data_IF_186994710360
#
_entry.id   IF_186994710360
#
_cell.length_a   1.000
_cell.length_b   1.000
_cell.length_c   1.000
_cell.angle_alpha   90.00
_cell.angle_beta   90.00
_cell.angle_gamma   90.00
#
_symmetry.space_group_name_H-M   'P 1'
#
loop_
_entity.id
_entity.type
_entity.pdbx_description
1 polymer ?
#
# COMPACT_ATOMS: atom_id res chain seq x y z
N UNK A 1 -16.85 14.58 30.69
CA UNK A 1 -16.03 13.21 30.35
C UNK A 1 -14.57 13.31 29.69
N UNK A 2 -13.81 13.03 30.47
CA UNK A 2 -11.95 13.09 29.68
C UNK A 2 -11.86 11.80 29.43
N UNK A 3 -11.68 11.93 27.91
CA UNK A 3 -11.17 11.08 27.53
C UNK A 3 -8.98 11.38 27.16
N UNK A 4 -8.45 10.72 28.30
CA UNK A 4 -7.15 10.84 27.57
C UNK A 4 -6.78 10.19 27.16
N UNK A 5 -5.99 9.96 26.53
CA UNK A 5 -5.30 9.64 25.02
C UNK A 5 -3.93 10.05 24.96
N UNK A 6 -3.16 8.99 25.38
CA UNK A 6 -1.81 8.88 25.36
C UNK A 6 -1.13 8.97 24.01
N UNK A 7 -0.66 9.80 23.32
CA UNK A 7 0.15 10.13 22.45
C UNK A 7 1.76 9.79 22.32
N UNK A 8 1.86 8.38 21.88
CA UNK A 8 3.26 8.31 22.00
C UNK A 8 4.60 8.56 21.01
N UNK A 9 5.12 9.80 21.51
CA UNK A 9 6.26 10.41 20.30
C UNK A 9 7.21 9.53 20.12
N UNK A 10 7.27 9.38 18.89
CA UNK A 10 8.69 8.85 18.11
C UNK A 10 9.39 10.02 18.25
N UNK A 11 10.88 9.66 18.35
CA UNK A 11 12.25 10.26 18.35
C UNK A 11 13.17 10.04 17.34
N UNK A 12 13.33 10.56 16.68
CA UNK A 12 14.76 10.44 15.46
C UNK A 12 15.67 10.72 16.17
N UNK A 13 17.01 9.23 15.41
CA UNK A 13 18.44 9.28 15.98
C UNK A 13 19.07 10.40 15.59
N UNK A 14 20.25 11.08 15.97
CA UNK A 14 21.47 11.95 15.56
C UNK A 14 21.89 11.67 14.86
N UNK A 15 22.26 12.46 14.01
CA UNK A 15 23.16 12.63 12.84
C UNK A 15 24.38 12.04 13.07
N UNK A 16 25.33 11.46 12.71
CA UNK A 16 26.53 10.45 12.66
C UNK A 16 27.41 11.59 11.21
N UNK A 17 28.34 12.02 11.36
CA UNK A 17 29.18 12.95 10.46
C UNK A 17 30.07 11.76 9.80
N UNK A 18 29.71 11.93 8.68
CA UNK A 18 30.62 10.87 7.35
C UNK A 18 31.44 11.37 6.76
N UNK A 19 32.58 10.26 7.02
CA UNK A 19 34.05 10.77 6.12
C UNK A 19 33.65 10.87 5.13
N UNK A 20 33.90 12.28 4.00
CA UNK A 20 34.05 12.81 2.42
C UNK A 20 34.79 12.23 2.10
N UNK A 21 35.79 11.53 2.12
CA UNK A 21 37.15 11.16 1.61
C UNK A 21 36.60 9.75 0.77
N UNK A 22 35.53 9.07 1.14
CA UNK A 22 35.22 7.29 0.99
C UNK A 22 33.93 8.00 -0.16
N UNK A 23 33.47 9.22 -0.23
CA UNK A 23 32.53 9.68 -1.15
C UNK A 23 33.51 9.90 -2.68
N UNK A 24 34.39 10.59 -2.35
CA UNK A 24 35.06 10.81 -4.11
C UNK A 24 35.21 9.35 -4.58
N UNK A 25 35.29 7.93 -4.25
CA UNK A 25 35.22 6.84 -4.83
C UNK A 25 34.22 6.18 -5.01
N UNK A 26 32.96 6.86 -4.73
CA UNK A 26 31.52 6.21 -4.66
C UNK A 26 31.48 7.06 -6.51
N UNK A 27 31.92 8.48 -6.29
CA UNK A 27 31.16 8.87 -7.87
C UNK A 27 31.85 8.69 -8.60
N UNK A 28 33.07 7.66 -9.28
CA UNK A 28 33.87 7.28 -10.14
C UNK A 28 32.99 5.88 -10.84
N UNK A 29 32.08 5.63 -10.38
CA UNK A 29 31.14 4.97 -10.80
C UNK A 29 29.73 4.92 -11.70
N UNK A 30 29.16 6.53 -11.95
CA UNK A 30 28.77 7.25 -12.51
C UNK A 30 28.71 6.96 -13.84
N UNK A 31 29.60 6.83 -14.25
CA UNK A 31 30.24 6.72 -16.23
C UNK A 31 29.44 5.46 -16.67
N UNK A 32 29.31 4.23 -15.67
CA UNK A 32 28.68 2.92 -16.42
C UNK A 32 27.07 2.99 -17.21
N UNK A 33 26.84 3.12 -18.14
CA UNK A 33 25.44 2.80 -18.42
C UNK A 33 24.92 1.28 -17.51
N UNK A 34 23.65 1.40 -16.85
CA UNK A 34 23.40 -0.52 -16.54
C UNK A 34 23.47 -1.50 -17.33
N UNK A 35 24.58 -1.73 -17.47
CA UNK A 35 24.59 -2.76 -19.14
C UNK A 35 25.52 -3.54 -18.30
N UNK A 36 24.92 -4.65 -17.30
CA UNK A 36 24.97 -6.04 -16.84
C UNK A 36 24.57 -6.01 -15.54
N UNK A 37 23.69 -5.55 -15.76
CA UNK A 37 22.04 -6.69 -14.49
C UNK A 37 22.29 -7.97 -15.36
N UNK A 38 22.79 -8.74 -15.10
CA UNK A 38 22.50 -10.18 -15.04
C UNK A 38 20.80 -10.39 -15.51
N UNK A 39 19.79 -11.04 -16.43
CA UNK A 39 18.86 -11.52 -16.66
C UNK A 39 18.49 -11.71 -15.59
N UNK A 40 17.35 -11.13 -14.76
CA UNK A 40 16.95 -11.00 -13.23
C UNK A 40 15.86 -11.67 -13.80
N UNK A 41 15.70 -13.14 -14.06
CA UNK A 41 14.44 -13.61 -14.31
C UNK A 41 13.45 -13.26 -13.54
N UNK A 42 12.75 -12.44 -14.58
CA UNK A 42 11.57 -11.59 -13.98
C UNK A 42 10.29 -13.17 -13.81
N UNK A 43 10.11 -12.98 -12.55
CA UNK A 43 9.50 -13.95 -12.09
C UNK A 43 7.74 -13.69 -12.69
N UNK A 44 6.97 -14.73 -13.35
CA UNK A 44 5.77 -14.58 -13.53
C UNK A 44 4.78 -13.91 -12.46
N UNK A 45 4.41 -13.07 -12.66
CA UNK A 45 3.35 -12.20 -11.92
C UNK A 45 2.53 -13.33 -11.08
N UNK A 46 2.55 -13.26 -9.64
CA UNK A 46 1.07 -13.51 -8.92
C UNK A 46 -0.16 -13.99 -9.68
N UNK A 47 -0.46 -15.02 -10.41
CA UNK A 47 -1.71 -15.44 -11.12
C UNK A 47 -3.21 -15.47 -9.81
N UNK A 48 -4.35 -15.43 -10.24
CA UNK A 48 -5.62 -15.84 -9.79
C UNK A 48 -5.81 -17.33 -8.90
N UNK A 49 -5.11 -18.11 -10.04
CA UNK A 49 -4.92 -19.62 -9.61
C UNK A 49 -4.11 -20.03 -8.63
N UNK A 50 -2.94 -19.31 -8.56
CA UNK A 50 -2.12 -19.57 -7.43
C UNK A 50 -2.35 -19.11 -6.15
N UNK A 51 -2.96 -17.85 -6.57
CA UNK A 51 -3.55 -16.96 -4.95
C UNK A 51 -4.65 -17.67 -4.66
N UNK A 52 -5.91 -18.12 -5.09
CA UNK A 52 -6.60 -19.27 -5.21
C UNK A 52 -6.62 -20.30 -3.87
N UNK A 53 -4.83 -21.06 -4.84
CA UNK A 53 -4.41 -21.89 -3.85
C UNK A 53 -3.80 -21.63 -2.38
N UNK A 54 -3.90 -20.82 -2.28
CA UNK A 54 -3.16 -20.46 -0.76
C UNK A 54 -3.58 -20.14 0.19
N UNK A 55 -5.58 -20.14 0.06
CA UNK A 55 -6.61 -20.39 0.88
C UNK A 55 -6.93 -21.97 1.35
N UNK A 56 -7.15 -21.97 2.49
CA UNK A 56 -8.00 -23.59 2.85
C UNK A 56 -9.71 -23.10 3.01
N UNK A 57 -10.23 -24.32 3.16
CA UNK A 57 -11.25 -24.42 2.90
C UNK A 57 -12.16 -23.06 3.79
N UNK A 58 -11.74 -22.96 4.64
CA UNK A 58 -12.57 -21.60 5.79
C UNK A 58 -12.20 -20.16 5.04
N UNK A 59 -10.93 -19.84 4.50
CA UNK A 59 -10.69 -19.03 3.18
C UNK A 59 -9.66 -18.06 4.36
N UNK A 60 -8.76 -18.83 5.52
CA UNK A 60 -7.73 -18.69 5.88
C UNK A 60 -6.34 -18.89 5.26
N UNK A 61 -5.30 -17.85 5.36
CA UNK A 61 -4.00 -18.13 4.51
C UNK A 61 -3.38 -18.67 4.73
N UNK A 62 -2.62 -19.94 4.56
CA UNK A 62 -0.98 -20.79 4.97
C UNK A 62 -0.17 -20.27 4.42
N UNK A 63 -0.10 -20.66 3.09
CA UNK A 63 0.96 -20.09 1.81
C UNK A 63 1.51 -18.68 1.77
N UNK A 64 1.30 -17.62 3.03
CA UNK A 64 1.59 -16.53 2.36
C UNK A 64 2.81 -15.99 1.85
N UNK A 65 3.58 -16.49 2.98
CA UNK A 65 5.06 -16.38 2.18
C UNK A 65 5.77 -16.65 1.03
N UNK A 66 5.15 -18.15 0.13
CA UNK A 66 4.97 -18.42 -1.43
C UNK A 66 4.83 -17.10 -1.91
N UNK A 67 3.71 -16.81 -1.51
CA UNK A 67 2.75 -15.68 -2.63
C UNK A 67 3.39 -14.10 -2.54
N UNK A 68 4.22 -13.98 -0.91
CA UNK A 68 5.14 -12.73 -1.20
C UNK A 68 6.24 -12.51 -1.92
N UNK A 69 6.87 -13.69 -2.11
CA UNK A 69 8.11 -14.08 -3.16
C UNK A 69 7.68 -13.63 -4.47
N UNK A 70 6.90 -13.92 -4.88
CA UNK A 70 6.09 -14.15 -6.22
C UNK A 70 5.74 -12.51 -6.55
N UNK A 71 5.42 -12.08 -5.73
CA UNK A 71 4.43 -10.29 -5.35
C UNK A 71 5.95 -9.53 -5.53
N UNK A 72 6.96 -9.77 -4.83
CA UNK A 72 8.28 -8.59 -4.86
C UNK A 72 8.81 -9.55 -5.80
N UNK A 73 9.52 -10.46 -6.81
CA UNK A 73 9.69 -10.86 -7.95
C UNK A 73 9.40 -9.96 -9.15
N UNK A 74 7.81 -10.61 -9.25
CA UNK A 74 7.02 -10.53 -10.27
C UNK A 74 5.35 -9.79 -9.97
N UNK A 75 5.49 -8.92 -8.99
CA UNK A 75 3.68 -8.21 -8.78
C UNK A 75 2.84 -8.97 -9.04
N UNK A 76 2.12 -8.69 -8.94
CA UNK A 76 0.49 -9.02 -8.83
C UNK A 76 -0.27 -9.03 -9.92
N UNK A 77 -0.95 -10.15 -10.45
CA UNK A 77 -2.38 -9.94 -11.55
C UNK A 77 -3.30 -8.62 -11.26
N UNK A 78 -3.61 -7.51 -12.43
CA UNK A 78 -4.33 -6.85 -11.95
C UNK A 78 -5.89 -7.53 -11.50
N UNK A 79 -6.15 -8.48 -11.94
CA UNK A 79 -7.59 -9.26 -11.89
C UNK A 79 -7.60 -9.38 -9.99
N UNK A 80 -6.66 -9.75 -9.05
CA UNK A 80 -6.65 -10.10 -7.75
C UNK A 80 -6.22 -8.99 -6.84
N UNK A 81 -5.30 -7.71 -7.58
CA UNK A 81 -4.67 -6.69 -6.53
C UNK A 81 -5.89 -6.61 -5.83
N UNK A 82 -7.07 -5.97 -5.67
CA UNK A 82 -7.97 -5.63 -4.99
C UNK A 82 -7.95 -6.25 -4.08
N UNK A 83 -8.03 -7.28 -3.84
CA UNK A 83 -7.88 -8.45 -2.64
C UNK A 83 -6.25 -8.95 -1.67
N UNK A 84 -5.19 -8.84 -2.99
CA UNK A 84 -4.32 -9.45 -2.34
C UNK A 84 -3.54 -7.88 -1.46
N UNK A 85 -3.85 -6.57 -1.84
CA UNK A 85 -3.61 -5.50 -1.45
C UNK A 85 -3.89 -5.13 0.25
N UNK A 86 -5.23 -6.09 0.11
CA UNK A 86 -5.98 -5.37 1.73
C UNK A 86 -5.35 -6.58 2.68
N UNK A 87 -4.62 -7.69 2.21
CA UNK A 87 -3.64 -8.60 3.05
C UNK A 87 -2.29 -7.63 3.46
N UNK A 88 -1.51 -7.23 1.98
CA UNK A 88 -0.67 -6.36 2.48
C UNK A 88 -0.49 -5.65 3.06
N UNK A 89 -1.77 -4.55 3.15
CA UNK A 89 -1.85 -3.41 3.82
C UNK A 89 -2.42 -3.90 5.26
N UNK A 90 -2.61 -4.88 5.66
CA UNK A 90 -3.25 -5.41 7.45
C UNK A 90 -4.32 -4.99 7.54
N UNK A 91 -5.23 -4.96 6.24
CA UNK A 91 -6.78 -5.06 6.40
C UNK A 91 -7.51 -6.20 7.06
N UNK A 92 -6.43 -7.37 6.45
CA UNK A 92 -6.92 -8.78 6.83
C UNK A 92 -5.64 -9.71 7.91
N UNK A 93 -5.77 -10.36 8.56
CA UNK A 93 -4.98 -11.03 9.13
C UNK A 93 -5.02 -12.06 8.16
N UNK A 94 -4.02 -13.03 8.80
CA UNK A 94 -4.04 -14.47 7.87
C UNK A 94 -4.94 -15.20 8.64
N UNK A 95 -5.08 -15.25 9.41
CA UNK A 95 -6.15 -15.91 10.11
C UNK A 95 -7.55 -15.90 10.09
N UNK A 96 -7.71 -14.82 9.24
CA UNK A 96 -9.32 -14.21 8.88
C UNK A 96 -9.88 -15.27 8.39
N UNK A 97 -11.45 -15.81 8.24
CA UNK A 97 -11.70 -16.41 7.28
C UNK A 97 -12.56 -15.47 6.12
N UNK A 98 -13.09 -15.91 4.94
CA UNK A 98 -13.54 -15.50 3.74
C UNK A 98 -15.10 -15.12 4.80
N UNK A 99 -15.52 -15.64 5.67
CA UNK A 99 -17.17 -15.09 6.20
C UNK A 99 -16.47 -14.10 6.49
N UNK A 100 -15.99 -13.84 7.37
CA UNK A 100 -15.60 -12.43 8.27
C UNK A 100 -14.99 -11.38 7.53
N UNK A 101 -14.03 -11.80 6.49
CA UNK A 101 -13.64 -10.48 5.80
C UNK A 101 -14.76 -9.80 4.79
N UNK A 102 -15.62 -11.03 4.62
CA UNK A 102 -17.28 -10.54 3.81
C UNK A 102 -17.77 -9.50 4.83
N UNK A 103 -18.13 -9.65 6.08
CA UNK A 103 -19.30 -8.92 6.71
C UNK A 103 -18.09 -7.72 7.22
N UNK A 104 -16.96 -7.43 7.62
CA UNK A 104 -15.90 -6.61 7.85
C UNK A 104 -15.59 -5.57 6.60
N UNK A 105 -16.28 -5.87 5.27
CA UNK A 105 -16.06 -5.78 4.05
C UNK A 105 -17.47 -4.06 3.75
N UNK A 106 -18.25 -5.24 4.21
CA UNK A 106 -20.15 -4.38 4.01
C UNK A 106 -19.64 -3.55 5.02
N UNK A 107 -19.54 -4.12 6.57
CA UNK A 107 -19.51 -2.62 7.72
C UNK A 107 -18.68 -1.61 7.46
N UNK A 108 -17.29 -1.80 6.33
CA UNK A 108 -16.05 -0.58 6.11
C UNK A 108 -17.06 0.39 5.00
N UNK A 109 -17.85 -0.20 4.28
CA UNK A 109 -18.41 0.26 3.38
C UNK A 109 -19.63 1.49 3.62
N UNK A 110 -20.44 0.68 4.78
CA UNK A 110 -21.71 1.42 5.61
C UNK A 110 -21.11 2.46 6.25
N UNK A 111 -19.66 2.26 7.27
CA UNK A 111 -18.75 3.15 7.84
C UNK A 111 -18.78 4.57 6.42
N UNK A 112 -17.98 4.05 5.39
CA UNK A 112 -17.50 4.89 4.59
C UNK A 112 -18.61 5.82 4.19
N UNK A 113 -19.73 5.15 3.38
CA UNK A 113 -20.81 6.11 3.41
C UNK A 113 -21.39 7.10 4.50
N UNK A 114 -21.84 6.79 5.34
CA UNK A 114 -21.63 7.48 6.65
C UNK A 114 -20.75 8.93 6.88
N UNK A 115 -19.19 8.61 6.68
CA UNK A 115 -18.60 9.38 6.77
C UNK A 115 -18.95 10.20 5.24
N UNK A 116 -18.81 10.07 4.22
CA UNK A 116 -19.19 11.06 3.40
C UNK A 116 -20.80 11.89 3.04
N UNK A 117 -21.34 11.07 4.00
CA UNK A 117 -22.56 11.94 4.18
C UNK A 117 -22.59 13.22 5.14
N UNK A 118 -21.51 13.33 6.18
CA UNK A 118 -21.32 13.92 7.07
C UNK A 118 -20.27 15.01 6.24
N UNK A 119 -19.45 14.70 5.89
CA UNK A 119 -18.32 15.47 4.73
C UNK A 119 -19.17 16.31 3.87
N UNK A 120 -20.58 15.78 3.14
CA UNK A 120 -21.08 16.15 2.17
C UNK A 120 -22.24 17.13 3.11
N UNK A 121 -22.62 17.11 4.20
CA UNK A 121 -22.88 18.42 5.33
C UNK A 121 -22.15 19.92 5.20
N UNK A 122 -20.91 19.97 5.01
CA UNK A 122 -19.74 20.70 5.01
C UNK A 122 -19.60 20.82 3.55
N UNK A 123 -19.69 20.55 2.79
CA UNK A 123 -19.34 20.57 1.60
C UNK A 123 -20.00 20.03 0.46
N UNK A 124 -20.78 20.50 -0.48
CA UNK A 124 -21.84 19.35 -1.27
C UNK A 124 -21.08 18.51 -2.50
N UNK A 125 -20.36 18.90 -2.47
CA UNK A 125 -19.26 18.77 -3.78
C UNK A 125 -17.93 17.58 -3.49
N UNK A 126 -18.33 17.35 -1.85
CA UNK A 126 -17.56 15.84 -1.69
C UNK A 126 -17.97 14.69 -2.39
N UNK A 127 -17.03 14.23 -2.69
CA UNK A 127 -17.54 12.25 -3.11
C UNK A 127 -17.93 12.74 -5.00
N UNK A 128 -18.54 13.98 -5.34
CA UNK A 128 -19.10 14.27 -6.77
C UNK A 128 -17.87 13.97 -7.77
N UNK A 129 -16.84 14.07 -7.26
CA UNK A 129 -15.56 13.72 -8.54
C UNK A 129 -15.51 15.47 -8.61
N UNK A 130 -15.95 16.73 -8.12
CA UNK A 130 -16.13 18.13 -9.10
C UNK A 130 -15.29 18.95 -7.99
N UNK A 131 -14.65 18.28 -7.24
CA UNK A 131 -13.18 18.90 -5.84
C UNK A 131 -12.12 19.21 -6.07
N UNK A 132 -12.22 19.61 -7.83
CA UNK A 132 -10.73 20.09 -8.32
C UNK A 132 -11.27 21.74 -8.83
N UNK A 133 -10.35 21.91 -7.47
CA UNK A 133 -10.22 23.01 -7.55
C UNK A 133 -9.34 23.49 -8.97
N UNK A 134 -9.79 24.41 -9.82
CA UNK A 134 -8.32 24.91 -10.67
C UNK A 134 -7.47 25.55 -9.94
N UNK A 135 -6.32 24.76 -8.82
CA UNK A 135 -5.40 25.52 -9.03
C UNK A 135 -4.14 26.21 -10.10
N UNK A 136 -4.61 27.08 -10.21
CA UNK A 136 -4.36 28.69 -11.54
C UNK A 136 -4.92 29.42 -11.81
N UNK A 137 -5.85 29.92 -11.42
CA UNK A 137 -6.56 31.48 -11.71
C UNK A 137 -5.78 32.73 -11.29
N UNK A 138 -4.36 32.52 -11.21
CA UNK A 138 -3.92 33.74 -10.92
C UNK A 138 -3.78 34.60 -12.03
N UNK A 139 -4.41 35.61 -12.26
CA UNK A 139 -4.01 36.85 -13.10
C UNK A 139 -3.42 37.60 -12.96
N UNK A 140 -2.24 37.38 -13.52
CA UNK A 140 -0.96 38.29 -13.16
C UNK A 140 -1.61 39.48 -14.02
N UNK A 141 -2.08 40.99 -13.74
CA UNK A 141 -2.22 42.20 -13.87
C UNK A 141 -1.10 42.79 -13.77
#
# INVERSE_FOLDING_TARGET
>A
MSFDGDEKQWKCGKAVTVNLQRVSSIVRDIGEPCLHQSPIKISKMLKPEKWQAIFDSDGKVFGFRKALRLIVLGGVDPSIRPEVWEFLLGCYTLGSTAEYRRQLRTARRERYRDLIKQCQMMHSSIGTGSLAYVVGLKSWT
#
